data_IF_494608745991
#
_entry.id   IF_494608745991
#
_cell.length_a   1.000
_cell.length_b   1.000
_cell.length_c   1.000
_cell.angle_alpha   90.00
_cell.angle_beta   90.00
_cell.angle_gamma   90.00
#
_symmetry.space_group_name_H-M   'P 1'
#
loop_
_entity.id
_entity.type
_entity.pdbx_description
1 polymer ?
#
# COMPACT_ATOMS: atom_id res chain seq x y z
N UNK A 1 -1.55 12.94 -0.39
CA UNK A 1 -0.10 12.42 -1.09
C UNK A 1 -1.16 11.57 -2.11
N UNK A 2 -0.90 11.76 -3.79
CA UNK A 2 -0.78 11.16 -4.45
C UNK A 2 0.30 10.21 -5.38
N UNK A 3 -0.49 10.02 -6.31
CA UNK A 3 0.89 8.76 -6.58
C UNK A 3 0.15 7.84 -8.36
N UNK A 4 1.13 7.53 -8.62
CA UNK A 4 0.34 6.82 -10.21
C UNK A 4 1.41 5.13 -9.81
N UNK A 5 1.03 4.23 -9.94
CA UNK A 5 1.66 2.73 -9.99
C UNK A 5 2.52 2.29 -11.60
N UNK A 6 3.46 2.79 -11.28
CA UNK A 6 4.58 2.76 -12.79
C UNK A 6 5.28 1.49 -12.46
N UNK A 7 5.76 0.94 -13.85
CA UNK A 7 6.49 -0.12 -13.90
C UNK A 7 7.78 -0.42 -12.59
N UNK A 8 8.27 0.25 -12.39
CA UNK A 8 9.70 0.08 -11.46
C UNK A 8 8.82 0.33 -9.59
N UNK A 9 7.50 0.20 -9.64
CA UNK A 9 7.10 0.48 -8.22
C UNK A 9 6.75 -1.43 -8.57
N UNK A 10 5.94 -1.48 -9.44
CA UNK A 10 5.43 -3.08 -9.49
C UNK A 10 7.29 -4.49 -9.60
N UNK A 11 8.26 -3.53 -10.18
CA UNK A 11 9.48 -4.54 -10.11
C UNK A 11 10.19 -4.72 -8.58
N UNK A 12 9.48 -3.45 -8.22
CA UNK A 12 10.25 -3.90 -6.94
C UNK A 12 9.15 -4.87 -5.79
N UNK A 13 8.09 -4.36 -6.18
CA UNK A 13 6.94 -5.63 -5.56
C UNK A 13 7.03 -6.97 -6.09
N UNK A 14 7.03 -7.05 -7.16
CA UNK A 14 7.48 -8.62 -8.36
C UNK A 14 8.60 -9.05 -7.14
N UNK A 15 10.13 -8.28 -6.99
CA UNK A 15 11.37 -8.51 -6.44
C UNK A 15 11.22 -9.07 -5.09
N UNK A 16 10.50 -8.73 -4.02
CA UNK A 16 10.29 -8.44 -2.83
C UNK A 16 9.20 -10.15 -2.75
N UNK A 17 8.34 -10.14 -3.40
CA UNK A 17 7.21 -11.15 -4.02
C UNK A 17 6.16 -11.86 -2.43
N UNK A 18 5.79 -10.88 -2.01
CA UNK A 18 5.32 -10.91 -0.70
C UNK A 18 4.38 -11.88 -0.63
N UNK A 19 3.91 -11.73 -1.45
CA UNK A 19 2.38 -12.87 -1.54
C UNK A 19 3.13 -14.40 -2.49
N UNK A 20 4.71 -14.71 -2.50
CA UNK A 20 5.05 -16.38 -3.06
C UNK A 20 4.66 -16.48 -4.18
N UNK A 21 4.24 -15.18 -5.26
CA UNK A 21 3.87 -15.66 -6.56
C UNK A 21 5.42 -16.34 -7.38
N UNK A 22 5.83 -15.39 -6.69
CA UNK A 22 7.43 -16.11 -7.54
C UNK A 22 8.28 -17.09 -7.52
N UNK A 23 8.49 -18.04 -8.21
CA UNK A 23 9.28 -19.06 -8.39
C UNK A 23 10.63 -18.84 -7.24
N UNK A 24 11.15 -17.88 -6.90
CA UNK A 24 12.37 -17.74 -5.77
C UNK A 24 11.34 -18.00 -4.46
N UNK A 25 9.87 -17.70 -4.16
CA UNK A 25 9.78 -17.96 -2.92
C UNK A 25 8.93 -18.85 -3.11
N UNK A 26 8.83 -19.88 -3.96
CA UNK A 26 7.76 -21.39 -4.09
C UNK A 26 6.47 -21.25 -5.16
N UNK A 27 6.33 -19.87 -5.65
CA UNK A 27 5.89 -19.43 -6.62
C UNK A 27 5.90 -19.54 -7.71
N UNK A 28 4.75 -20.03 -8.96
CA UNK A 28 4.66 -20.10 -10.36
C UNK A 28 5.45 -19.43 -11.28
N UNK A 29 5.64 -18.18 -11.03
CA UNK A 29 5.85 -16.96 -11.88
C UNK A 29 7.27 -16.41 -12.10
N UNK A 30 8.48 -16.22 -13.11
CA UNK A 30 9.44 -15.78 -13.16
C UNK A 30 9.22 -14.19 -12.31
N UNK A 31 9.77 -13.56 -11.83
CA UNK A 31 9.95 -12.00 -12.18
C UNK A 31 9.48 -11.12 -12.68
N UNK A 32 9.64 -11.88 -14.23
CA UNK A 32 9.76 -11.16 -15.64
C UNK A 32 8.00 -11.17 -15.83
N UNK A 33 7.60 -12.48 -15.32
CA UNK A 33 6.36 -12.42 -15.74
C UNK A 33 5.37 -12.35 -14.45
N UNK A 34 6.17 -12.09 -13.46
CA UNK A 34 4.81 -11.21 -12.29
C UNK A 34 4.55 -9.84 -12.71
N UNK A 35 6.06 -8.93 -13.40
CA UNK A 35 5.90 -7.46 -13.60
C UNK A 35 4.91 -7.81 -14.40
N UNK A 36 5.46 -8.52 -15.92
CA UNK A 36 4.27 -8.43 -17.03
C UNK A 36 2.74 -8.79 -16.84
N UNK A 37 2.01 -9.58 -15.74
CA UNK A 37 1.36 -9.47 -15.02
C UNK A 37 -0.02 -8.50 -14.63
N UNK A 38 1.26 -8.22 -13.61
CA UNK A 38 0.79 -7.08 -12.52
C UNK A 38 0.57 -5.33 -13.37
N UNK A 39 1.69 -5.41 -13.95
CA UNK A 39 1.75 -4.08 -14.90
C UNK A 39 0.23 -4.20 -15.77
N UNK A 40 0.17 -5.57 -16.90
CA UNK A 40 -1.20 -5.58 -17.45
C UNK A 40 -2.11 -5.26 -16.51
N UNK A 41 -2.00 -4.99 -15.72
CA UNK A 41 -3.74 -5.36 -14.28
C UNK A 41 -3.49 -3.61 -13.55
N UNK A 42 -2.52 -3.07 -13.29
CA UNK A 42 -2.29 -1.65 -12.63
C UNK A 42 -1.55 -1.09 -13.17
N UNK A 43 -1.17 -0.95 -14.36
CA UNK A 43 -0.13 0.49 -14.93
C UNK A 43 -1.11 1.68 -14.98
N UNK A 44 -1.26 2.79 -14.71
CA UNK A 44 -1.42 3.65 -14.57
C UNK A 44 -2.68 3.84 -13.45
N UNK A 45 -2.63 2.72 -12.01
CA UNK A 45 -3.29 3.12 -11.59
C UNK A 45 -3.19 4.91 -10.36
N UNK A 46 -4.40 5.46 -10.46
CA UNK A 46 -3.84 6.75 -9.26
C UNK A 46 -3.98 6.20 -8.01
N UNK A 47 -3.04 6.63 -7.09
CA UNK A 47 -3.68 6.48 -5.67
C UNK A 47 -3.40 7.53 -5.00
N UNK A 48 -4.49 7.68 -4.28
CA UNK A 48 -4.64 8.99 -3.79
C UNK A 48 -4.53 8.59 -1.89
N UNK A 49 -4.00 9.18 -1.10
CA UNK A 49 -4.32 8.91 0.41
C UNK A 49 -4.16 10.36 0.80
N UNK A 50 -5.69 10.45 1.87
CA UNK A 50 -6.24 11.87 2.40
C UNK A 50 -5.79 11.65 3.93
N UNK A 51 -5.26 12.68 4.39
CA UNK A 51 -5.44 12.36 6.13
C UNK A 51 -6.43 13.48 6.52
N UNK A 52 -7.19 13.18 7.80
CA UNK A 52 -8.14 13.75 8.97
C UNK A 52 -7.07 14.15 10.12
N UNK A 53 -6.28 14.68 10.24
CA UNK A 53 -5.40 14.61 11.92
C UNK A 53 -6.19 15.18 12.71
N UNK A 54 -7.00 15.65 13.17
CA UNK A 54 -7.86 15.90 14.28
C UNK A 54 -8.93 14.63 14.15
N UNK A 55 -9.51 14.56 13.45
CA UNK A 55 -10.31 12.70 13.34
C UNK A 55 -9.49 11.76 13.45
N UNK A 56 -8.12 11.29 13.36
CA UNK A 56 -7.49 10.60 13.67
C UNK A 56 -7.93 9.52 11.99
N UNK A 57 -7.94 10.31 10.90
CA UNK A 57 -8.24 8.78 9.95
C UNK A 57 -7.68 9.48 8.79
N UNK A 58 -7.23 7.91 8.01
CA UNK A 58 -6.93 7.85 6.89
C UNK A 58 -7.54 7.42 6.02
N UNK A 59 -7.83 8.18 4.66
CA UNK A 59 -8.64 7.60 3.70
C UNK A 59 -7.73 7.23 2.64
N UNK A 60 -8.03 6.17 1.70
CA UNK A 60 -7.35 5.96 0.33
C UNK A 60 -8.15 5.42 -0.59
N UNK A 61 -7.58 5.51 -1.87
CA UNK A 61 -8.36 5.34 -2.91
C UNK A 61 -7.78 5.01 -4.19
N UNK A 62 -7.75 3.89 -4.99
CA UNK A 62 -7.44 3.38 -5.70
C UNK A 62 -8.21 4.06 -7.18
N UNK A 63 -7.56 4.69 -8.52
CA UNK A 63 -8.55 5.70 -9.67
C UNK A 63 -10.12 6.18 -9.03
N UNK A 64 -11.18 5.66 -9.96
CA UNK A 64 -12.45 6.20 -9.37
C UNK A 64 -12.67 4.90 -8.38
N UNK A 65 -12.74 4.02 -7.61
CA UNK A 65 -12.93 3.31 -6.58
C UNK A 65 -13.09 3.95 -5.32
N UNK A 66 -14.31 3.45 -4.39
CA UNK A 66 -14.91 4.05 -3.62
C UNK A 66 -13.55 3.98 -2.48
N UNK A 67 -13.60 5.39 -1.26
CA UNK A 67 -12.14 5.43 -0.57
C UNK A 67 -12.60 4.43 0.71
N UNK A 68 -11.59 4.04 1.05
CA UNK A 68 -11.62 3.16 2.30
C UNK A 68 -11.02 3.65 3.47
N UNK A 69 -11.82 3.44 4.58
CA UNK A 69 -11.68 4.65 5.58
C UNK A 69 -10.83 3.55 6.67
N UNK A 70 -9.86 4.52 6.88
CA UNK A 70 -9.40 3.62 8.61
C UNK A 70 -9.17 4.99 9.62
N UNK A 71 -9.45 4.79 10.95
CA UNK A 71 -9.44 5.06 12.03
C UNK A 71 -8.16 4.54 13.13
N UNK A 72 -7.55 5.59 13.69
CA UNK A 72 -6.57 5.31 14.46
C UNK A 72 -6.72 5.26 15.71
N UNK A 73 -5.84 4.75 16.28
CA UNK A 73 -4.85 3.63 16.29
C UNK A 73 -5.67 2.23 16.21
N UNK A 74 -4.33 1.59 14.81
CA UNK A 74 -5.53 0.55 14.52
C UNK A 74 -5.02 -0.54 15.54
N UNK A 75 -6.10 -1.59 14.92
CA UNK A 75 -5.48 -2.91 16.04
C UNK A 75 -4.52 -3.58 15.90
N UNK A 76 -3.74 -4.33 16.63
CA UNK A 76 -2.37 -4.94 16.51
C UNK A 76 -2.58 -5.86 15.30
N UNK A 77 -1.40 -6.21 14.85
CA UNK A 77 -1.68 -6.81 13.63
C UNK A 77 -2.52 -6.23 11.96
N UNK A 78 -2.98 -5.18 12.57
CA UNK A 78 -4.07 -4.48 11.07
C UNK A 78 -2.89 -4.08 9.87
N UNK A 79 -1.82 -3.66 10.29
CA UNK A 79 -0.76 -2.79 9.54
C UNK A 79 0.26 -3.97 8.61
N UNK A 80 -0.29 -5.10 8.83
CA UNK A 80 0.75 -6.13 8.60
C UNK A 80 1.22 -5.97 6.75
N UNK A 81 1.69 -5.60 5.68
CA UNK A 81 1.70 -5.15 4.87
C UNK A 81 2.89 -6.14 4.50
N UNK A 82 2.10 -7.51 3.38
CA UNK A 82 3.02 -7.84 2.57
C UNK A 82 2.31 -8.84 1.80
N UNK A 83 0.92 -9.35 2.48
CA UNK A 83 -0.14 -10.19 1.78
C UNK A 83 -1.74 -9.18 1.55
N UNK A 84 -1.45 -8.69 2.72
CA UNK A 84 -3.11 -8.17 2.21
C UNK A 84 -3.36 -7.13 1.36
N UNK A 85 -2.67 -6.74 0.37
CA UNK A 85 -2.86 -5.77 -0.34
C UNK A 85 -3.02 -4.36 0.25
N UNK A 86 -2.99 -4.43 1.90
CA UNK A 86 -3.33 -2.82 2.10
C UNK A 86 -2.05 -2.01 1.91
N UNK A 87 -1.94 -0.69 1.86
CA UNK A 87 -0.99 0.06 1.68
C UNK A 87 -0.45 0.36 3.17
N UNK A 88 1.25 0.36 3.58
CA UNK A 88 1.23 0.44 4.76
C UNK A 88 0.67 1.58 5.67
N UNK A 89 -0.13 1.75 6.66
CA UNK A 89 -1.00 2.67 6.99
C UNK A 89 -0.34 3.41 8.19
N UNK A 90 0.38 3.18 8.79
CA UNK A 90 0.62 3.53 9.74
C UNK A 90 2.09 4.73 9.07
N UNK A 91 2.62 3.89 8.80
CA UNK A 91 3.47 4.76 7.91
C UNK A 91 3.17 5.97 6.93
N UNK A 92 1.96 6.00 6.28
CA UNK A 92 1.35 6.92 5.90
C UNK A 92 0.91 7.87 6.62
N UNK A 93 0.09 7.58 7.57
CA UNK A 93 -0.43 8.52 8.75
C UNK A 93 0.79 9.79 9.61
N UNK A 94 1.80 8.65 9.58
CA UNK A 94 2.95 9.02 10.26
C UNK A 94 3.63 10.38 9.75
N UNK A 95 3.55 10.46 8.13
CA UNK A 95 4.07 11.39 7.16
C UNK A 95 3.07 12.24 7.05
N UNK A 96 1.60 11.81 6.88
CA UNK A 96 0.70 12.77 6.98
C UNK A 96 -0.10 13.91 8.11
N UNK A 97 0.47 13.35 8.65
CA UNK A 97 -0.18 14.04 10.34
C UNK A 97 1.09 13.24 11.55
N UNK A 98 2.27 13.96 11.44
CA UNK A 98 3.15 13.73 12.21
C UNK A 98 2.62 14.10 14.02
N UNK A 99 2.40 15.21 13.89
CA UNK A 99 2.29 15.83 15.50
C UNK A 99 1.61 14.82 16.00
N UNK A 100 0.03 13.89 15.16
CA UNK A 100 -0.77 12.98 15.46
C UNK A 100 -0.01 12.09 15.95
N UNK A 101 0.63 11.39 15.12
CA UNK A 101 1.06 10.38 15.02
C UNK A 101 2.10 10.18 16.27
N UNK A 102 2.57 11.29 16.74
CA UNK A 102 3.81 11.27 18.01
C UNK A 102 2.87 10.99 19.38
N UNK A 103 1.44 11.97 19.63
CA UNK A 103 0.84 11.98 20.09
C UNK A 103 -0.16 10.78 20.61
N UNK A 104 -0.19 9.63 19.68
CA UNK A 104 -0.90 8.74 19.32
C UNK A 104 0.33 7.22 19.64
N UNK A 105 1.62 8.04 19.85
CA UNK A 105 2.85 6.87 20.13
C UNK A 105 3.06 5.60 18.91
N UNK A 106 3.17 6.29 17.57
CA UNK A 106 2.89 5.60 16.85
C UNK A 106 4.55 5.68 15.84
#
# INVERSE_FOLDING_TARGET
MKGIITKADINEYCERDPGGTTTKYGGKLTVNQCVAEYFAKQKNVEVQTTAHCGAQTLNFRYNQEPAVYVKFPLAPGSDQSCASGMPPLISQFMILCPKTAQRLKM
#
